data_IF_501507980255
#
_entry.id   IF_501507980255
#
_cell.length_a   1.000
_cell.length_b   1.000
_cell.length_c   1.000
_cell.angle_alpha   90.00
_cell.angle_beta   90.00
_cell.angle_gamma   90.00
#
_symmetry.space_group_name_H-M   'P 1'
#
loop_
_entity.id
_entity.type
_entity.pdbx_description
1 polymer ?
2 water ?
#
# COMPACT_ATOMS: atom_id res chain seq x y z
N UNK A 1 1.57 9.17 -2.31
CA UNK A 1 2.02 8.08 -1.37
C UNK A 1 0.94 7.04 -1.26
N UNK A 2 1.32 5.80 -0.98
CA UNK A 2 0.29 4.78 -0.85
C UNK A 2 0.76 3.61 -0.01
N UNK A 3 -0.24 2.84 0.43
CA UNK A 3 -0.06 1.56 1.11
C UNK A 3 -0.60 0.46 0.22
N UNK A 4 0.22 -0.57 -0.01
CA UNK A 4 -0.16 -1.75 -0.78
C UNK A 4 0.16 -2.92 0.13
N UNK A 5 -0.87 -3.50 0.73
CA UNK A 5 -0.73 -4.61 1.67
C UNK A 5 -1.51 -5.80 1.12
N UNK A 6 -0.78 -6.85 0.77
CA UNK A 6 -1.36 -8.07 0.22
C UNK A 6 -1.39 -9.14 1.29
#
# INVERSE_FOLDING_TARGET
DFINWL
#
